data_IF_353968764121
#
_entry.id   IF_353968764121
#
_cell.length_a   1.000
_cell.length_b   1.000
_cell.length_c   1.000
_cell.angle_alpha   90.00
_cell.angle_beta   90.00
_cell.angle_gamma   90.00
#
_symmetry.space_group_name_H-M   'P 1'
#
loop_
_entity.id
_entity.type
_entity.pdbx_description
1 polymer ?
#
# COMPACT_ATOMS: atom_id res chain seq x y z
N UNK A 1 15.29 12.77 12.40
CA UNK A 1 16.68 13.04 11.43
C UNK A 1 15.73 13.18 9.93
N UNK A 2 15.54 13.88 8.86
CA UNK A 2 14.47 13.68 7.86
C UNK A 2 15.37 12.81 7.06
N UNK A 3 15.35 11.93 6.34
CA UNK A 3 15.64 11.23 5.30
C UNK A 3 16.43 11.97 4.36
N UNK A 4 17.48 12.68 5.39
CA UNK A 4 18.41 14.26 4.44
C UNK A 4 19.46 13.61 3.78
N UNK A 5 19.41 13.10 2.97
CA UNK A 5 20.18 12.74 1.76
C UNK A 5 19.87 14.17 1.13
N UNK A 6 21.34 15.34 1.00
CA UNK A 6 20.91 16.93 0.68
C UNK A 6 20.13 16.48 -0.86
N UNK A 7 18.64 17.14 -1.07
CA UNK A 7 18.21 17.35 -2.13
C UNK A 7 18.52 17.06 -3.65
N UNK A 8 19.98 17.33 -3.37
CA UNK A 8 20.69 17.60 -4.62
C UNK A 8 21.55 15.92 -4.75
N UNK A 9 21.29 14.90 -4.35
CA UNK A 9 22.07 13.30 -4.38
C UNK A 9 20.53 12.22 -4.08
N UNK A 10 19.60 13.23 -4.00
CA UNK A 10 18.15 12.31 -4.53
C UNK A 10 18.15 11.62 -5.42
N UNK A 11 17.97 9.77 -5.67
CA UNK A 11 17.89 8.83 -6.57
C UNK A 11 16.96 8.30 -6.96
N UNK A 12 15.48 8.37 -7.52
CA UNK A 12 13.98 7.76 -7.00
C UNK A 12 14.09 6.57 -8.86
N UNK A 13 14.17 5.78 -8.14
CA UNK A 13 13.99 4.34 -8.99
C UNK A 13 12.59 3.64 -9.21
N UNK A 14 11.71 3.97 -10.51
CA UNK A 14 10.70 3.98 -10.02
C UNK A 14 10.33 2.72 -11.18
N UNK A 15 9.50 1.73 -10.53
CA UNK A 15 9.09 0.17 -11.04
C UNK A 15 7.21 0.59 -11.27
N UNK A 16 7.17 0.44 -12.53
CA UNK A 16 5.94 0.66 -13.04
C UNK A 16 5.51 -0.66 -14.43
N UNK A 17 4.28 -1.26 -13.97
CA UNK A 17 4.08 -1.67 -15.72
C UNK A 17 3.72 -0.72 -16.72
N UNK A 18 3.48 0.73 -16.57
CA UNK A 18 3.33 1.71 -17.77
C UNK A 18 4.74 2.32 -17.29
N UNK A 19 5.09 2.57 -18.47
CA UNK A 19 5.83 3.56 -18.08
C UNK A 19 5.74 5.27 -18.32
N UNK A 20 6.55 5.95 -17.32
CA UNK A 20 6.18 6.88 -16.66
C UNK A 20 6.14 8.05 -18.15
N UNK A 21 4.97 8.84 -17.57
CA UNK A 21 4.61 9.99 -18.22
C UNK A 21 5.54 10.91 -18.69
N UNK A 22 5.83 11.72 -20.09
CA UNK A 22 6.88 12.67 -20.38
C UNK A 22 6.74 14.12 -19.16
N UNK A 23 5.41 14.27 -18.77
CA UNK A 23 5.71 15.29 -17.59
C UNK A 23 5.52 15.10 -16.72
N UNK A 24 6.00 13.80 -16.33
CA UNK A 24 6.51 13.59 -14.50
C UNK A 24 8.01 12.93 -14.89
N UNK A 25 9.02 13.26 -15.97
CA UNK A 25 10.15 12.87 -16.21
C UNK A 25 10.84 13.90 -15.43
N UNK A 26 11.83 13.16 -14.71
CA UNK A 26 12.62 14.43 -14.25
C UNK A 26 14.02 13.65 -13.93
N UNK A 27 15.39 14.35 -13.97
CA UNK A 27 16.68 13.81 -14.09
C UNK A 27 16.90 12.88 -12.91
N UNK A 28 16.36 13.22 -11.66
CA UNK A 28 16.59 12.16 -10.37
C UNK A 28 15.94 10.74 -10.49
N UNK A 29 14.82 11.07 -11.61
CA UNK A 29 14.23 9.71 -11.79
C UNK A 29 14.59 8.67 -12.87
N UNK A 30 14.99 7.66 -12.29
CA UNK A 30 15.14 6.21 -13.33
C UNK A 30 14.16 4.98 -13.05
N UNK A 31 13.16 5.44 -14.25
CA UNK A 31 11.66 4.56 -14.68
C UNK A 31 12.28 2.83 -15.53
N UNK A 32 12.10 1.90 -14.68
CA UNK A 32 11.85 0.84 -15.41
C UNK A 32 10.54 -0.17 -15.78
N UNK A 33 10.00 -0.45 -16.94
CA UNK A 33 9.14 -1.15 -17.08
C UNK A 33 8.69 -2.29 -16.59
N UNK A 34 7.49 -3.16 -15.52
CA UNK A 34 7.50 -4.43 -15.01
C UNK A 34 6.45 -4.47 -14.60
N UNK A 35 5.93 -5.99 -15.36
CA UNK A 35 4.46 -6.22 -14.46
C UNK A 35 4.73 -7.22 -13.64
N UNK A 36 3.81 -7.04 -12.78
CA UNK A 36 3.93 -7.61 -10.88
C UNK A 36 3.30 -9.06 -11.16
N UNK A 37 2.82 -9.45 -12.33
CA UNK A 37 2.08 -10.46 -12.88
C UNK A 37 3.33 -11.50 -13.22
N UNK A 38 4.38 -11.30 -13.35
CA UNK A 38 5.67 -11.90 -14.21
C UNK A 38 6.30 -12.60 -12.90
N UNK A 39 6.81 -13.92 -13.27
CA UNK A 39 7.45 -14.91 -12.30
C UNK A 39 9.18 -14.46 -12.06
N UNK A 40 9.63 -13.64 -12.83
CA UNK A 40 10.89 -13.11 -12.82
C UNK A 40 10.86 -11.92 -11.93
N UNK A 41 11.47 -11.57 -10.78
CA UNK A 41 11.70 -10.73 -10.29
C UNK A 41 13.25 -9.99 -9.97
N UNK A 42 14.03 -11.02 -10.47
CA UNK A 42 15.51 -10.68 -10.89
C UNK A 42 16.06 -8.51 -10.99
N UNK A 43 14.96 -8.04 -11.47
CA UNK A 43 15.07 -6.59 -11.84
C UNK A 43 15.11 -5.92 -10.29
N UNK A 44 14.48 -6.23 -9.51
CA UNK A 44 14.77 -5.90 -8.12
C UNK A 44 16.21 -5.95 -7.86
N UNK A 45 16.85 -7.11 -7.98
CA UNK A 45 18.24 -7.23 -7.44
C UNK A 45 19.25 -5.84 -7.96
N UNK A 46 18.95 -5.35 -8.88
CA UNK A 46 19.85 -3.95 -9.49
C UNK A 46 19.44 -2.82 -7.86
N UNK A 47 18.52 -2.36 -7.33
CA UNK A 47 18.25 -1.90 -6.54
C UNK A 47 19.06 -1.97 -4.74
N UNK A 48 19.84 -2.79 -4.68
CA UNK A 48 20.65 -3.24 -3.76
C UNK A 48 21.24 -1.81 -2.68
N UNK A 49 21.04 -0.71 -3.62
CA UNK A 49 21.84 0.39 -2.97
C UNK A 49 20.76 1.55 -2.12
N UNK A 50 19.68 1.16 -2.54
CA UNK A 50 17.88 1.83 -1.77
C UNK A 50 18.63 2.04 -0.30
N UNK A 51 17.91 3.54 -0.12
CA UNK A 51 17.49 2.96 1.77
C UNK A 51 16.14 3.28 2.01
N UNK A 52 15.37 3.34 0.93
CA UNK A 52 13.86 3.53 1.18
C UNK A 52 12.96 2.91 0.00
N UNK A 53 12.10 1.92 0.48
CA UNK A 53 11.68 1.44 -0.66
C UNK A 53 9.78 1.74 0.08
N UNK A 54 9.30 1.95 -1.12
CA UNK A 54 8.01 2.49 -1.47
C UNK A 54 6.80 1.43 -2.31
N UNK A 55 6.11 0.43 -1.62
CA UNK A 55 5.56 -0.40 -2.51
C UNK A 55 3.42 0.34 -2.17
N UNK A 56 3.51 0.89 -3.84
CA UNK A 56 1.91 1.44 -3.95
C UNK A 56 1.48 0.56 -4.73
N UNK A 57 1.94 -0.24 -5.54
CA UNK A 57 1.13 -0.79 -6.55
C UNK A 57 -0.08 -1.38 -5.91
N UNK A 58 -1.49 -1.74 -7.21
CA UNK A 58 -2.55 -2.28 -6.60
C UNK A 58 -3.48 -1.87 -7.29
N UNK A 59 -4.83 -2.55 -6.94
CA UNK A 59 -6.14 -2.13 -7.98
C UNK A 59 -6.94 -3.33 -7.27
N UNK A 60 -8.32 -1.74 -7.07
CA UNK A 60 -9.56 -2.55 -6.78
C UNK A 60 -10.24 -2.26 -8.07
N UNK A 61 -11.79 -3.23 -7.90
CA UNK A 61 -12.66 -3.34 -8.80
C UNK A 61 -14.13 -3.30 -7.27
N UNK A 62 -14.86 -2.57 -7.66
CA UNK A 62 -16.70 -2.28 -7.28
C UNK A 62 -17.30 -3.61 -7.82
N UNK A 63 -17.96 -4.44 -7.30
CA UNK A 63 -19.00 -4.96 -7.99
C UNK A 63 -19.12 -6.45 -6.53
N UNK A 64 -20.54 -6.27 -6.71
CA UNK A 64 -20.87 -7.41 -5.96
C UNK A 64 -19.68 -8.91 -6.69
N UNK A 65 -20.34 -9.70 -5.60
CA UNK A 65 -19.60 -10.80 -5.30
C UNK A 65 -19.77 -12.00 -6.49
N UNK A 66 -21.08 -11.70 -6.32
CA UNK A 66 -21.89 -12.41 -7.71
C UNK A 66 -21.44 -12.38 -9.09
N UNK A 67 -21.29 -10.75 -9.39
CA UNK A 67 -20.99 -10.20 -10.73
C UNK A 67 -19.76 -9.97 -11.27
N UNK A 68 -19.15 -10.75 -10.20
CA UNK A 68 -17.25 -11.00 -10.09
C UNK A 68 -16.79 -12.22 -11.42
N UNK A 69 -16.17 -11.76 -12.34
CA UNK A 69 -15.41 -12.72 -12.70
C UNK A 69 -14.22 -13.72 -12.35
N UNK A 70 -14.47 -14.68 -12.26
CA UNK A 70 -13.34 -16.01 -11.14
C UNK A 70 -12.10 -15.82 -11.33
N UNK A 71 -11.66 -15.23 -12.59
CA UNK A 71 -10.13 -15.21 -13.03
C UNK A 71 -9.55 -13.32 -12.59
N UNK A 72 -10.44 -12.71 -11.46
CA UNK A 72 -10.00 -11.84 -10.75
C UNK A 72 -9.56 -12.03 -9.50
N UNK A 73 -10.37 -13.17 -9.16
CA UNK A 73 -9.33 -13.82 -7.82
C UNK A 73 -8.04 -13.79 -7.74
N UNK A 74 -7.71 -14.74 -8.63
CA UNK A 74 -6.47 -14.73 -8.92
C UNK A 74 -5.35 -13.74 -8.86
N UNK A 75 -5.56 -13.11 -10.14
CA UNK A 75 -5.65 -11.64 -10.83
C UNK A 75 -4.73 -10.97 -9.36
N UNK A 76 -5.93 -11.00 -8.78
CA UNK A 76 -6.33 -9.91 -7.53
C UNK A 76 -5.00 -9.90 -6.59
N UNK A 77 -5.09 -11.53 -6.34
CA UNK A 77 -3.90 -11.63 -5.58
C UNK A 77 -2.60 -11.68 -5.83
N UNK A 78 -2.47 -11.62 -7.10
CA UNK A 78 -0.75 -12.13 -8.24
C UNK A 78 -0.83 -10.37 -8.58
N UNK A 79 -1.07 -9.10 -8.32
CA UNK A 79 -1.41 -8.29 -8.32
C UNK A 79 -1.03 -7.41 -6.99
N UNK A 80 -1.65 -7.45 -6.14
CA UNK A 80 -1.75 -6.49 -4.51
C UNK A 80 -1.26 -7.37 -3.67
N UNK A 81 -1.48 -8.53 -3.53
CA UNK A 81 -0.42 -9.27 -2.74
C UNK A 81 1.09 -10.08 -2.91
N UNK A 82 0.96 -10.95 -3.37
CA UNK A 82 2.27 -11.84 -3.85
C UNK A 82 3.08 -11.19 -3.97
N UNK A 83 3.45 -10.25 -4.73
CA UNK A 83 4.21 -9.59 -5.18
C UNK A 83 4.86 -8.34 -4.22
N UNK A 84 4.24 -7.58 -3.49
CA UNK A 84 4.30 -7.38 -2.03
C UNK A 84 5.31 -7.97 -1.65
N UNK A 85 5.02 -9.69 -1.20
CA UNK A 85 5.67 -10.45 -0.40
C UNK A 85 7.09 -10.47 -0.99
N UNK A 86 7.34 -10.82 -2.28
CA UNK A 86 8.50 -11.57 -2.84
C UNK A 86 9.10 -10.05 -3.12
N UNK A 87 8.71 -9.09 -3.09
CA UNK A 87 9.67 -7.84 -3.28
C UNK A 87 9.92 -7.53 -2.21
N UNK A 88 9.14 -7.26 -1.02
CA UNK A 88 10.02 -7.37 0.79
C UNK A 88 11.41 -8.76 1.05
N UNK A 89 10.71 -10.21 0.42
CA UNK A 89 11.70 -10.91 0.41
C UNK A 89 12.95 -10.93 -0.13
N UNK A 90 12.78 -10.26 -1.38
CA UNK A 90 14.11 -9.76 -1.70
C UNK A 90 14.76 -8.32 -0.83
N UNK A 91 14.08 -7.76 0.12
CA UNK A 91 14.96 -6.45 0.77
C UNK A 91 15.16 -6.90 1.90
N UNK A 92 14.72 -8.28 2.52
CA UNK A 92 14.16 -9.08 3.70
C UNK A 92 15.99 -8.76 4.78
N UNK A 93 17.40 -8.82 4.00
CA UNK A 93 18.45 -8.45 4.47
C UNK A 93 18.25 -7.37 4.95
N UNK A 94 18.33 -6.16 4.49
CA UNK A 94 18.09 -4.99 4.82
C UNK A 94 17.38 -4.35 5.80
N UNK A 95 15.36 -5.42 6.30
CA UNK A 95 14.71 -4.90 7.12
C UNK A 95 15.63 -5.44 8.49
N UNK A 96 16.29 -7.01 8.14
CA UNK A 96 17.26 -7.18 9.27
C UNK A 96 18.01 -6.53 9.74
N UNK A 97 19.19 -5.89 8.92
CA UNK A 97 20.49 -5.18 9.28
C UNK A 97 20.31 -4.23 9.92
N UNK A 98 21.13 -3.35 10.87
CA UNK A 98 21.47 -2.73 11.87
C UNK A 98 21.14 -1.03 10.97
N UNK A 99 21.68 -1.03 10.09
CA UNK A 99 21.49 -0.22 9.49
C UNK A 99 19.86 0.87 9.26
N UNK A 100 19.62 2.06 8.66
CA UNK A 100 18.49 2.28 8.22
C UNK A 100 18.37 2.20 7.13
N UNK A 101 16.69 1.30 7.07
CA UNK A 101 16.00 1.02 5.94
C UNK A 101 14.55 1.49 6.55
N UNK A 102 14.06 2.12 5.39
CA UNK A 102 12.55 2.46 5.47
C UNK A 102 11.55 1.94 4.52
N UNK A 103 11.08 0.60 4.98
CA UNK A 103 9.80 0.47 4.09
C UNK A 103 8.57 0.58 4.52
N UNK A 104 7.74 1.01 3.29
CA UNK A 104 6.59 1.80 3.53
C UNK A 104 5.63 0.45 2.36
N UNK A 105 4.31 -0.39 2.58
CA UNK A 105 3.59 -0.49 1.78
C UNK A 105 2.41 0.24 1.89
N UNK A 106 1.49 0.60 0.55
CA UNK A 106 0.49 0.57 0.51
C UNK A 106 -0.75 -0.49 0.73
N UNK A 107 -1.33 -0.49 2.08
CA UNK A 107 -2.46 -1.47 2.75
C UNK A 107 -3.78 -1.05 2.00
N UNK A 108 -4.56 -0.54 2.83
CA UNK A 108 -6.40 -0.08 2.90
C UNK A 108 -6.79 -0.40 3.99
N UNK A 109 -7.74 0.69 4.62
CA UNK A 109 -8.80 0.14 5.57
C UNK A 109 -9.78 -0.94 5.34
N UNK A 110 -9.80 -1.16 4.11
CA UNK A 110 -10.89 -2.40 3.93
C UNK A 110 -9.97 -3.75 4.04
N UNK A 111 -8.90 -3.51 4.32
CA UNK A 111 -8.08 -4.55 4.92
C UNK A 111 -8.38 -5.24 6.77
N UNK A 112 -8.95 -4.40 7.31
CA UNK A 112 -9.53 -3.92 8.81
C UNK A 112 -10.63 -4.36 8.76
N UNK A 113 -11.77 -4.41 7.83
CA UNK A 113 -12.82 -5.04 8.16
C UNK A 113 -13.71 -5.23 6.34
N UNK A 114 -14.76 -5.84 7.11
CA UNK A 114 -15.52 -5.89 5.73
C UNK A 114 -15.77 -4.88 5.14
N UNK A 115 -15.76 -5.35 3.88
CA UNK A 115 -15.71 -4.47 2.54
C UNK A 115 -16.58 -4.69 1.59
N UNK A 116 -18.45 -4.69 1.36
CA UNK A 116 -18.96 -5.38 0.41
C UNK A 116 -18.92 -4.35 -0.76
N UNK A 117 -19.29 -4.71 -2.33
CA UNK A 117 -18.28 -4.39 -3.48
C UNK A 117 -16.54 -4.63 -3.31
N UNK A 118 -16.15 -4.80 -2.56
CA UNK A 118 -14.65 -4.75 -2.62
C UNK A 118 -14.35 -6.03 -1.49
N UNK A 119 -14.40 -7.48 -1.83
CA UNK A 119 -14.70 -8.68 -0.93
C UNK A 119 -13.00 -8.74 -1.21
N UNK A 120 -12.94 -9.24 -2.68
CA UNK A 120 -11.73 -10.11 -3.35
C UNK A 120 -10.82 -8.69 -2.66
N UNK A 121 -10.79 -7.70 -3.04
CA UNK A 121 -9.79 -6.73 -2.66
C UNK A 121 -9.54 -6.45 -1.45
N UNK A 122 -10.51 -6.41 -0.42
CA UNK A 122 -10.43 -6.48 1.37
C UNK A 122 -9.57 -7.41 1.30
N UNK A 123 -10.05 -8.74 1.35
CA UNK A 123 -9.20 -10.13 1.35
C UNK A 123 -7.58 -9.88 1.06
N UNK A 124 -7.48 -9.53 -0.09
CA UNK A 124 -5.79 -8.95 -0.58
C UNK A 124 -5.68 -8.18 0.33
N UNK A 125 -6.02 -7.48 0.75
CA UNK A 125 -5.25 -6.06 1.76
C UNK A 125 -5.62 -6.77 3.45
N UNK A 126 -5.91 -7.55 3.25
CA UNK A 126 -6.10 -8.03 4.70
C UNK A 126 -5.21 -8.94 5.12
N UNK A 127 -4.75 -9.72 4.07
CA UNK A 127 -3.65 -10.83 3.47
C UNK A 127 -2.54 -9.92 3.97
N UNK A 128 -2.13 -8.43 3.28
CA UNK A 128 -0.54 -7.80 3.63
C UNK A 128 -0.67 -7.49 4.86
N UNK A 129 -1.87 -6.76 5.69
CA UNK A 129 -1.98 -6.49 6.75
C UNK A 129 -0.70 -7.68 8.41
N UNK A 130 -1.87 -8.85 8.15
CA UNK A 130 -1.65 -10.01 8.36
C UNK A 130 0.03 -10.41 8.07
N UNK A 131 0.30 -10.17 7.25
CA UNK A 131 1.96 -10.34 6.54
C UNK A 131 2.80 -9.38 7.54
N UNK A 132 2.42 -8.18 7.02
CA UNK A 132 3.62 -7.46 7.61
C UNK A 132 3.55 -7.35 9.45
N UNK A 133 2.25 -7.55 10.25
CA UNK A 133 2.29 -7.51 11.12
C UNK A 133 3.17 -8.50 12.02
N UNK A 134 3.15 -9.68 11.04
CA UNK A 134 3.92 -10.90 11.28
C UNK A 134 5.47 -11.08 10.98
N UNK A 135 5.57 -10.29 9.93
CA UNK A 135 6.98 -9.91 9.56
C UNK A 135 7.60 -8.84 10.79
N UNK A 136 6.75 -7.61 11.28
CA UNK A 136 7.41 -6.90 12.13
C UNK A 136 7.62 -7.52 13.40
N UNK A 137 6.85 -8.25 13.92
CA UNK A 137 7.19 -9.14 15.35
C UNK A 137 8.22 -10.12 15.14
N UNK A 138 8.51 -10.77 13.68
CA UNK A 138 10.01 -11.54 13.43
C UNK A 138 11.45 -10.18 13.77
N UNK A 139 11.11 -9.63 13.04
CA UNK A 139 12.46 -8.12 12.90
C UNK A 139 12.66 -7.50 14.66
N UNK A 140 11.19 -7.52 14.90
CA UNK A 140 11.85 -7.27 16.85
C UNK A 140 12.70 -8.18 17.18
N UNK A 141 12.10 -9.71 17.27
CA UNK A 141 12.63 -10.75 17.92
C UNK A 141 14.01 -10.70 16.78
N UNK A 142 14.17 -10.17 15.58
CA UNK A 142 15.52 -10.67 15.35
C UNK A 142 16.93 -9.32 15.80
N UNK A 143 16.18 -8.52 16.61
CA UNK A 143 16.72 -6.98 17.65
C UNK A 143 17.04 -6.02 16.50
N UNK A 144 16.20 -5.80 15.04
CA UNK A 144 16.08 -5.12 14.28
C UNK A 144 15.47 -3.75 14.49
N UNK A 145 16.06 -2.98 14.22
CA UNK A 145 15.12 -1.12 14.35
C UNK A 145 14.17 -0.67 13.30
N UNK A 146 14.43 -1.71 12.22
CA UNK A 146 13.83 -1.28 10.75
C UNK A 146 12.23 -1.91 11.19
N UNK A 147 11.23 -1.24 10.46
CA UNK A 147 10.03 -1.98 10.17
C UNK A 147 9.29 -1.78 8.78
N UNK A 148 8.27 -2.51 8.67
CA UNK A 148 7.60 -2.29 7.55
C UNK A 148 6.13 -1.15 7.78
N UNK A 149 6.32 0.13 7.72
CA UNK A 149 4.84 0.97 7.76
C UNK A 149 3.78 0.18 6.90
N UNK A 150 2.33 -0.31 7.18
CA UNK A 150 1.59 -0.64 7.13
C UNK A 150 0.93 0.89 6.78
N UNK A 151 1.16 1.48 5.36
CA UNK A 151 -0.20 2.82 5.25
C UNK A 151 -1.24 2.23 4.78
N UNK A 152 -2.47 2.55 5.24
CA UNK A 152 -3.94 1.78 5.47
C UNK A 152 -5.19 3.21 5.43
N UNK A 153 -5.05 3.95 4.10
CA UNK A 153 -5.61 5.20 3.86
C UNK A 153 -7.55 4.65 3.69
N UNK A 154 -8.05 5.29 3.89
CA UNK A 154 -10.04 4.79 2.89
C UNK A 154 -9.76 5.53 1.40
N UNK A 155 -11.01 6.12 1.52
CA UNK A 155 -10.47 6.73 -0.14
C UNK A 155 -9.68 7.93 -0.61
N UNK A 156 -8.50 7.63 -0.96
CA UNK A 156 -7.71 9.27 -1.72
C UNK A 156 -8.50 9.56 -2.62
N UNK A 157 -8.58 10.98 -2.78
CA UNK A 157 -9.26 11.98 -3.92
C UNK A 157 -7.26 12.02 -4.76
N UNK A 158 -7.13 12.16 -5.85
CA UNK A 158 -6.11 12.92 -6.58
C UNK A 158 -5.25 11.93 -6.52
N UNK A 159 -5.95 10.37 -6.81
CA UNK A 159 -5.38 9.15 -7.47
C UNK A 159 -6.16 8.32 -8.63
N UNK A 160 -5.61 7.54 -9.39
CA UNK A 160 -6.33 7.04 -10.49
C UNK A 160 -7.13 5.64 -9.83
N UNK A 161 -7.09 5.31 -8.47
CA UNK A 161 -7.24 4.22 -8.05
C UNK A 161 -9.04 3.97 -8.05
N UNK A 162 -9.62 5.02 -8.07
CA UNK A 162 -11.25 5.37 -7.76
C UNK A 162 -11.63 6.09 -9.77
N UNK A 163 -10.96 5.76 -11.18
CA UNK A 163 -10.84 6.03 -12.01
C UNK A 163 -10.40 7.62 -12.45
N UNK A 164 -10.19 8.44 -10.94
CA UNK A 164 -10.06 9.98 -11.16
C UNK A 164 -8.58 10.33 -11.82
N UNK A 165 -8.33 11.10 -12.05
CA UNK A 165 -6.87 12.04 -12.69
C UNK A 165 -6.15 11.81 -11.49
N UNK A 166 -4.90 11.44 -11.68
CA UNK A 166 -3.74 11.98 -10.78
C UNK A 166 -3.30 13.29 -10.43
N UNK A 167 -3.65 13.76 -9.27
CA UNK A 167 -3.24 15.62 -9.18
C UNK A 167 -2.08 15.19 -7.79
N UNK A 168 -0.93 15.80 -7.97
CA UNK A 168 0.32 15.68 -7.25
C UNK A 168 -0.26 16.90 -6.15
N UNK A 169 -0.93 17.80 -6.52
CA UNK A 169 -0.92 18.91 -5.13
C UNK A 169 -1.92 18.32 -4.25
N UNK A 170 -3.05 17.68 -4.98
CA UNK A 170 -4.13 16.89 -3.92
C UNK A 170 -3.30 15.65 -2.77
N UNK A 171 -2.27 14.94 -3.63
CA UNK A 171 -2.16 13.87 -2.91
C UNK A 171 -0.48 14.20 -1.96
N UNK A 172 0.13 15.20 -2.41
CA UNK A 172 1.32 16.01 -1.51
C UNK A 172 0.95 16.10 0.31
N UNK A 173 0.30 16.21 0.43
CA UNK A 173 -0.12 16.20 2.13
C UNK A 173 -0.07 15.02 2.71
N UNK A 174 -0.51 13.68 1.54
CA UNK A 174 -0.85 12.54 1.97
C UNK A 174 0.53 12.29 2.18
N UNK A 175 0.93 12.28 0.74
CA UNK A 175 3.06 11.59 0.78
C UNK A 175 3.87 11.81 1.71
N UNK A 176 3.61 13.35 2.52
CA UNK A 176 4.57 13.77 2.81
C UNK A 176 3.95 13.15 4.92
N UNK A 177 3.06 13.29 4.93
CA UNK A 177 2.66 12.00 6.71
C UNK A 177 3.13 11.23 6.56
N UNK A 178 2.73 10.17 5.08
CA UNK A 178 3.26 8.81 4.97
C UNK A 178 5.31 8.90 5.02
N UNK A 179 5.98 9.98 4.60
CA UNK A 179 6.90 10.24 4.74
C UNK A 179 7.58 10.31 6.32
N UNK A 180 6.95 10.79 7.00
CA UNK A 180 6.99 11.46 8.46
C UNK A 180 6.65 9.75 9.12
N UNK A 181 5.92 9.28 8.94
CA UNK A 181 5.42 7.83 9.59
C UNK A 181 6.75 6.65 9.02
N UNK A 182 7.08 7.23 7.86
CA UNK A 182 8.14 6.29 7.96
C UNK A 182 9.99 6.56 8.39
N UNK A 183 10.16 7.37 8.67
CA UNK A 183 10.91 8.40 9.66
C UNK A 183 10.75 7.83 10.69
N UNK A 184 9.69 7.91 11.15
CA UNK A 184 9.58 7.54 12.72
C UNK A 184 9.56 6.13 12.81
N UNK A 185 9.58 5.28 12.11
CA UNK A 185 9.62 3.64 11.51
C UNK A 185 8.44 3.42 12.04
N UNK A 186 7.70 3.99 12.42
CA UNK A 186 5.80 3.18 12.61
C UNK A 186 5.27 1.96 12.00
N UNK A 187 4.60 1.33 13.16
CA UNK A 187 4.29 -0.08 12.07
C UNK A 187 2.78 0.00 11.65
N UNK A 188 2.35 1.32 11.91
CA UNK A 188 0.58 1.71 11.21
C UNK A 188 0.64 3.00 10.95
N UNK A 189 -0.04 3.61 9.79
CA UNK A 189 -0.68 4.83 9.41
C UNK A 189 -2.03 4.65 8.96
N UNK A 190 -2.93 5.09 9.73
CA UNK A 190 -4.43 4.97 9.56
C UNK A 190 -4.94 6.75 9.44
N UNK A 191 -4.44 7.36 8.00
CA UNK A 191 -5.30 8.61 7.80
C UNK A 191 -6.59 8.87 8.31
N UNK A 192 -6.79 10.16 9.14
CA UNK A 192 -8.07 10.23 9.55
C UNK A 192 -8.59 8.89 10.76
N UNK A 193 -7.52 8.39 11.41
CA UNK A 193 -8.16 7.26 12.57
C UNK A 193 -9.02 7.82 13.25
N UNK A 194 -8.23 8.74 14.08
CA UNK A 194 -9.62 9.64 15.40
C UNK A 194 -10.97 9.99 14.57
N UNK A 195 -10.49 10.56 13.63
CA UNK A 195 -11.91 11.22 13.13
C UNK A 195 -12.80 10.27 12.47
N UNK A 196 -12.42 9.27 12.13
CA UNK A 196 -13.21 8.56 11.45
C UNK A 196 -13.31 7.44 11.42
N UNK A 197 -12.13 6.65 11.35
CA UNK A 197 -12.02 5.01 11.09
C UNK A 197 -11.72 4.33 12.92
N UNK A 198 -11.38 4.98 13.92
CA UNK A 198 -11.91 4.02 15.14
C UNK A 198 -13.29 4.09 15.59
N UNK A 199 -13.99 4.77 15.05
CA UNK A 199 -15.44 4.16 15.88
C UNK A 199 -16.06 3.84 14.63
N UNK A 200 -15.91 3.53 12.85
CA UNK A 200 -16.00 2.32 12.43
C UNK A 200 -15.54 1.17 12.33
N UNK A 201 -14.56 0.91 13.18
CA UNK A 201 -13.54 -0.41 13.49
C UNK A 201 -14.40 -1.13 14.63
N UNK A 202 -14.56 0.50 15.45
CA UNK A 202 -15.16 -0.39 17.05
C UNK A 202 -16.73 -0.66 17.09
N UNK A 203 -17.77 -0.26 15.80
CA UNK A 203 -18.95 -0.71 15.27
C UNK A 203 -18.68 -1.91 14.44
N UNK A 204 -17.69 -2.21 13.88
CA UNK A 204 -17.47 -3.50 12.99
C UNK A 204 -16.95 -4.34 13.96
N UNK A 205 -16.01 -4.50 14.81
CA UNK A 205 -15.86 -5.28 15.86
C UNK A 205 -16.88 -6.10 16.84
N UNK A 206 -17.93 -4.60 16.97
CA UNK A 206 -19.15 -4.94 17.85
C UNK A 206 -20.10 -5.63 16.72
N UNK A 207 -20.34 -5.48 15.89
CA UNK A 207 -20.99 -6.09 14.81
C UNK A 207 -21.06 -6.13 13.67
N UNK A 208 -19.96 -6.98 12.84
CA UNK A 208 -19.55 -6.73 11.52
C UNK A 208 -20.93 -6.60 10.93
N UNK A 209 -21.63 -7.19 10.71
CA UNK A 209 -23.25 -7.29 9.98
C UNK A 209 -23.78 -6.55 9.60
N UNK A 210 -23.70 -5.22 10.73
CA UNK A 210 -24.64 -4.37 11.11
C UNK A 210 -23.83 -3.25 10.63
N UNK A 211 -22.13 -3.04 10.68
CA UNK A 211 -21.37 -2.37 10.14
C UNK A 211 -21.14 -2.32 8.42
N UNK A 212 -21.25 -3.64 8.36
CA UNK A 212 -20.88 -3.89 6.74
C UNK A 212 -22.28 -3.73 5.78
N UNK A 213 -23.59 -3.90 6.62
CA UNK A 213 -24.82 -2.96 5.91
C UNK A 213 -24.68 -1.59 5.80
N UNK A 214 -24.28 -1.25 6.79
CA UNK A 214 -24.34 0.30 6.96
C UNK A 214 -22.93 1.10 5.45
N UNK A 215 -22.27 0.02 5.33
CA UNK A 215 -20.85 0.31 4.21
C UNK A 215 -21.92 0.07 3.20
N UNK A 216 -22.95 -1.09 2.46
CA UNK A 216 -23.12 -1.51 1.53
C UNK A 216 -23.94 0.21 1.07
N UNK A 217 -25.26 0.04 1.76
CA UNK A 217 -26.04 1.56 1.77
C UNK A 217 -25.66 2.66 1.98
N UNK A 218 -24.33 3.22 2.13
CA UNK A 218 -23.53 4.39 1.72
C UNK A 218 -22.78 4.53 0.42
N UNK A 219 -22.13 3.00 0.12
CA UNK A 219 -22.05 2.91 -1.47
C UNK A 219 -23.04 3.04 -2.01
N UNK A 220 -24.14 2.95 -2.19
CA UNK A 220 -25.01 2.59 -3.09
C UNK A 220 -25.54 3.98 -3.34
N UNK A 221 -25.97 4.76 -1.86
CA UNK A 221 -26.35 6.20 -1.73
C UNK A 221 -25.97 7.23 -2.60
N UNK A 222 -24.15 6.72 -2.17
CA UNK A 222 -23.19 7.79 -2.82
C UNK A 222 -23.05 7.72 -4.04
N UNK A 223 -23.83 6.92 -5.19
CA UNK A 223 -23.48 6.42 -6.19
C UNK A 223 -22.57 5.93 -6.82
N UNK A 224 -21.16 5.36 -5.87
CA UNK A 224 -19.79 4.62 -5.94
C UNK A 224 -20.18 3.59 -6.81
N UNK A 225 -21.36 3.07 -6.53
CA UNK A 225 -21.43 1.34 -7.53
C UNK A 225 -22.98 1.75 -8.11
#
# INVERSE_FOLDING_TARGET
MPIGKPVDNLKVYIVDKVVLAEDNQNEKFESYQFDLTQQDYAIFDKFQDIDTLMITAGFGRLALFRDVDESLIPLSFNVNTIPVMRIIKRFYGKLEAKEDFYCGVMVSIAGFMSSPFFSIYAATKAALKVFIESVNVELVKAGSGNRILNVSPGSLKGTSFTNGKTDLDVTAPMANAIIGHLEAKDDLFIPQYEEVFKTVLERYHDDFRAEGIHSYEYKVNSGRV
#
